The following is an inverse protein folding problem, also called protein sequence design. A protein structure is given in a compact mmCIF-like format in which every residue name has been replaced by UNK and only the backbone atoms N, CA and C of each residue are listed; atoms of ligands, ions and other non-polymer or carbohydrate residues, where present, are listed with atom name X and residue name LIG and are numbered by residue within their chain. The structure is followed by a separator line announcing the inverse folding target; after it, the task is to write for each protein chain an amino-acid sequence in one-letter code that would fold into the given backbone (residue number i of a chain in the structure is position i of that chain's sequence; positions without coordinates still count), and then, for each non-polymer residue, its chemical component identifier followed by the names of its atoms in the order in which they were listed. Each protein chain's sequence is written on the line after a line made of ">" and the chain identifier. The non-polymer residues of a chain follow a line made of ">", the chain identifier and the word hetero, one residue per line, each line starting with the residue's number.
data_IF_060609791051
#
_entry.id   IF_060609791051
#
_cell.length_a   1.000
_cell.length_b   1.000
_cell.length_c   1.000
_cell.angle_alpha   90.00
_cell.angle_beta   90.00
_cell.angle_gamma   90.00
#
_symmetry.space_group_name_H-M   'P 1'
#
loop_
_entity.id
_entity.type
_entity.pdbx_description
1 polymer ?
#
# COMPACT_ATOMS: atom_id res chain seq x y z
N UNK A 1 -15.51 -1.05 -15.68
CA UNK A 1 -14.63 -2.05 -14.86
C UNK A 1 -15.05 -3.61 -14.82
N UNK A 2 -13.89 -4.07 -14.52
CA UNK A 2 -14.11 -5.50 -14.20
C UNK A 2 -15.38 -5.46 -12.68
N UNK A 3 -16.30 -6.66 -12.47
CA UNK A 3 -16.57 -6.90 -11.35
C UNK A 3 -15.41 -7.15 -10.71
N UNK A 4 -16.22 -6.53 -9.42
CA UNK A 4 -15.28 -6.80 -7.68
C UNK A 4 -16.05 -6.98 -6.66
N UNK A 5 -15.54 -8.29 -6.09
CA UNK A 5 -16.34 -8.11 -4.55
C UNK A 5 -15.40 -7.68 -3.20
N UNK A 6 -16.34 -7.06 -2.46
CA UNK A 6 -15.34 -6.63 -1.02
C UNK A 6 -14.84 -8.48 -0.58
N UNK A 7 -13.36 -8.40 -0.31
CA UNK A 7 -12.60 -9.96 0.29
C UNK A 7 -12.68 -9.91 1.71
N UNK A 8 -13.35 -10.69 2.60
CA UNK A 8 -12.50 -10.32 3.70
C UNK A 8 -10.85 -10.43 3.86
N UNK A 9 -10.80 -9.24 4.74
CA UNK A 9 -9.24 -9.34 4.97
C UNK A 9 -9.31 -8.83 6.29
N UNK A 10 -7.95 -9.04 7.07
CA UNK A 10 -7.57 -8.50 8.23
C UNK A 10 -6.21 -7.78 8.18
N UNK A 11 -6.34 -6.24 8.16
CA UNK A 11 -5.22 -5.78 8.07
C UNK A 11 -4.47 -6.07 9.48
N UNK A 12 -3.37 -6.38 9.91
CA UNK A 12 -2.82 -6.66 11.22
C UNK A 12 -2.28 -5.03 11.56
N UNK A 13 -2.16 -5.07 12.70
CA UNK A 13 -1.45 -4.20 13.68
C UNK A 13 -0.09 -3.42 12.85
N UNK A 14 0.51 -4.50 12.74
CA UNK A 14 1.70 -4.36 12.16
C UNK A 14 1.76 -3.56 10.48
N UNK A 15 0.79 -3.89 10.16
CA UNK A 15 0.77 -3.40 8.69
C UNK A 15 0.41 -1.99 8.86
N UNK A 16 -0.64 -1.47 9.85
CA UNK A 16 -1.36 -0.55 10.31
C UNK A 16 -0.58 0.76 10.99
N UNK A 17 0.51 0.27 11.44
CA UNK A 17 1.48 0.63 11.94
C UNK A 17 2.48 1.33 11.40
N UNK A 18 2.76 0.65 10.23
CA UNK A 18 4.00 0.66 9.59
C UNK A 18 4.18 1.88 8.80
N UNK A 19 5.29 3.10 9.45
CA UNK A 19 6.31 3.98 9.10
C UNK A 19 6.35 4.04 7.60
N UNK A 20 5.90 3.89 6.74
CA UNK A 20 6.02 4.11 5.62
C UNK A 20 6.77 5.74 5.38
N UNK A 21 8.02 5.88 4.08
CA UNK A 21 8.36 6.49 3.98
C UNK A 21 6.99 7.48 2.88
N UNK A 22 6.36 8.84 3.74
CA UNK A 22 5.63 9.38 2.84
C UNK A 22 6.19 10.95 2.77
N UNK A 23 5.73 11.42 1.98
CA UNK A 23 5.43 13.00 1.41
C UNK A 23 4.04 14.08 2.31
N UNK A 24 3.21 12.77 2.35
CA UNK A 24 1.94 13.03 3.14
C UNK A 24 1.41 12.83 4.24
N UNK A 25 0.55 13.54 5.21
CA UNK A 25 0.16 13.32 6.11
C UNK A 25 -0.92 13.35 6.73
N UNK A 26 -1.66 12.13 7.42
CA UNK A 26 -2.91 12.49 7.66
C UNK A 26 -3.33 13.80 8.65
N UNK A 27 -4.72 14.16 8.23
CA UNK A 27 -5.37 15.19 8.69
C UNK A 27 -6.32 15.14 9.83
N UNK A 28 -6.22 13.40 10.49
CA UNK A 28 -7.61 13.07 10.84
C UNK A 28 -6.55 12.18 11.95
N UNK A 29 -5.63 11.92 12.11
CA UNK A 29 -4.90 11.06 12.74
C UNK A 29 -3.61 11.67 13.26
N UNK A 30 -3.20 11.44 14.33
CA UNK A 30 -1.83 11.65 15.28
C UNK A 30 -0.89 10.84 14.73
N UNK A 31 0.40 11.31 14.40
CA UNK A 31 1.41 9.60 14.36
C UNK A 31 2.90 10.27 15.19
N UNK A 32 3.75 9.25 14.79
CA UNK A 32 5.25 9.46 15.42
C UNK A 32 6.07 10.18 14.44
N UNK A 33 5.78 10.79 13.46
CA UNK A 33 6.83 11.15 12.25
C UNK A 33 7.46 12.50 13.18
N UNK A 34 9.13 12.08 13.44
CA UNK A 34 9.76 13.56 13.76
C UNK A 34 9.21 14.59 13.26
N UNK A 35 9.20 14.82 11.77
CA UNK A 35 9.70 15.44 10.67
C UNK A 35 8.75 16.42 10.06
N UNK A 36 7.23 15.97 10.43
CA UNK A 36 5.78 16.51 10.52
C UNK A 36 4.95 16.90 11.82
N UNK A 37 4.60 17.87 11.86
CA UNK A 37 3.63 18.67 12.67
C UNK A 37 1.82 18.19 12.68
N UNK A 38 1.60 17.56 12.96
CA UNK A 38 0.16 17.37 12.85
C UNK A 38 -0.83 18.52 13.37
N UNK A 39 -0.26 18.76 15.01
CA UNK A 39 -0.94 19.92 15.43
C UNK A 39 -0.17 20.67 16.52
N UNK A 40 -0.35 21.38 17.31
CA UNK A 40 0.13 22.14 18.10
C UNK A 40 -0.92 22.48 19.42
N UNK A 41 -1.00 21.89 20.58
CA UNK A 41 -1.87 21.51 21.78
C UNK A 41 -1.32 22.13 23.29
N UNK A 42 -2.44 22.31 23.95
CA UNK A 42 -1.65 22.16 25.06
C UNK A 42 -1.33 20.36 26.06
N UNK A 43 -0.37 20.98 26.73
CA UNK A 43 0.38 19.90 27.24
C UNK A 43 -0.78 18.85 28.34
N UNK A 44 -0.89 17.88 28.34
CA UNK A 44 -1.34 16.58 28.64
C UNK A 44 -0.81 15.89 29.63
N UNK A 45 -0.98 15.29 30.90
CA UNK A 45 0.06 14.42 31.39
C UNK A 45 -0.57 13.08 30.65
N UNK A 46 0.27 12.58 30.31
CA UNK A 46 1.72 11.85 29.98
C UNK A 46 2.84 12.01 28.98
N UNK A 47 2.07 13.47 28.39
CA UNK A 47 2.68 14.08 26.96
C UNK A 47 4.25 13.86 27.50
N UNK A 48 4.70 14.04 26.30
CA UNK A 48 6.84 13.43 26.22
C UNK A 48 6.61 15.22 26.35
N UNK A 49 8.20 15.17 27.04
CA UNK A 49 8.58 16.40 27.61
C UNK A 49 9.41 16.91 26.56
N UNK A 50 9.94 15.69 25.58
CA UNK A 50 10.55 16.12 24.22
C UNK A 50 10.02 16.85 23.31
N UNK A 51 8.23 16.96 22.95
CA UNK A 51 7.64 17.33 22.25
C UNK A 51 7.34 18.95 22.85
N UNK A 52 7.61 19.43 23.55
CA UNK A 52 7.31 20.60 24.21
C UNK A 52 7.57 22.07 22.98
N UNK A 53 7.15 22.46 22.31
CA UNK A 53 7.07 23.38 21.67
C UNK A 53 7.09 25.27 23.10
N UNK A 54 8.93 24.48 23.02
CA UNK A 54 9.10 25.74 24.11
C UNK A 54 8.89 27.25 23.55
N UNK A 55 8.73 27.55 21.95
CA UNK A 55 8.97 28.86 22.09
C UNK A 55 7.32 29.31 22.23
N UNK A 56 6.81 28.58 21.42
CA UNK A 56 5.12 28.49 21.86
C UNK A 56 4.56 28.84 23.30
N UNK A 57 4.74 28.03 23.84
CA UNK A 57 4.58 27.92 25.63
C UNK A 57 4.91 29.26 26.23
N UNK A 58 5.94 29.23 25.85
CA UNK A 58 6.58 30.91 26.47
C UNK A 58 5.71 32.03 26.07
N UNK A 59 4.88 32.12 25.26
CA UNK A 59 4.11 33.14 24.48
C UNK A 59 2.67 32.70 24.71
N UNK A 60 2.09 31.59 25.05
CA UNK A 60 0.62 31.40 25.67
C UNK A 60 0.97 31.32 27.01
N UNK A 61 2.05 31.15 27.71
CA UNK A 61 2.03 31.00 29.16
C UNK A 61 1.36 29.92 29.63
N UNK A 62 0.90 28.71 29.12
CA UNK A 62 1.25 27.39 29.20
C UNK A 62 1.92 26.82 28.20
N UNK A 63 2.18 25.41 29.41
CA UNK A 63 2.54 24.64 28.11
C UNK A 63 2.16 23.77 26.80
N UNK A 64 2.82 23.61 26.09
CA UNK A 64 2.51 23.43 24.35
C UNK A 64 2.81 22.09 23.94
N UNK A 65 2.63 21.04 23.32
CA UNK A 65 3.06 19.91 22.72
C UNK A 65 3.40 19.80 21.52
N UNK A 66 3.51 19.17 20.55
CA UNK A 66 3.44 19.34 19.52
C UNK A 66 3.17 17.62 19.05
N UNK A 67 1.97 17.27 18.61
CA UNK A 67 1.74 16.07 18.07
C UNK A 67 2.11 15.84 16.83
N UNK A 68 2.71 14.86 16.37
CA UNK A 68 3.40 14.32 15.22
C UNK A 68 2.69 13.82 14.12
N UNK A 69 2.93 14.27 13.07
CA UNK A 69 2.14 13.66 11.70
C UNK A 69 2.36 12.01 11.65
N UNK A 70 0.82 11.37 11.44
CA UNK A 70 0.76 9.82 10.76
C UNK A 70 1.05 9.96 9.29
N UNK A 71 2.33 9.14 8.73
CA UNK A 71 2.43 9.48 7.58
C UNK A 71 1.72 8.35 6.46
N UNK A 72 1.17 8.90 5.82
CA UNK A 72 -0.06 8.25 4.67
C UNK A 72 1.05 7.67 3.56
N UNK A 73 2.07 7.09 3.65
CA UNK A 73 3.06 6.16 2.82
C UNK A 73 2.08 5.04 2.85
N UNK A 74 3.05 4.04 1.44
CA UNK A 74 2.21 2.94 0.91
C UNK A 74 2.80 1.92 1.79
N UNK A 75 2.03 1.51 3.03
CA UNK A 75 2.42 0.17 4.00
C UNK A 75 2.38 -1.12 3.26
N UNK A 76 1.45 -1.12 2.14
CA UNK A 76 1.76 -2.66 1.03
C UNK A 76 1.94 -2.45 -0.09
N UNK A 77 2.70 -3.33 -0.44
CA UNK A 77 2.71 -4.01 -1.95
C UNK A 77 2.16 -4.45 -2.47
N UNK A 78 1.09 -4.10 -3.47
CA UNK A 78 0.34 -5.07 -4.30
C UNK A 78 1.38 -5.44 -5.80
N UNK A 79 1.89 -6.54 -5.81
CA UNK A 79 2.51 -7.23 -7.07
C UNK A 79 1.69 -7.90 -7.95
N UNK A 80 1.83 -7.39 -9.04
CA UNK A 80 0.67 -8.32 -10.23
C UNK A 80 1.81 -8.82 -11.10
N UNK A 81 2.20 -10.32 -11.51
CA UNK A 81 2.71 -10.61 -11.94
C UNK A 81 1.90 -11.54 -12.93
N UNK A 82 2.07 -11.18 -14.35
CA UNK A 82 1.50 -11.37 -15.62
C UNK A 82 2.49 -12.25 -16.21
N UNK A 83 3.05 -13.43 -16.24
CA UNK A 83 4.06 -14.27 -17.54
C UNK A 83 2.88 -14.72 -18.35
N UNK A 84 3.65 -14.58 -19.72
CA UNK A 84 2.71 -15.14 -20.94
C UNK A 84 2.46 -16.63 -20.43
N UNK A 85 3.59 -17.11 -20.20
CA UNK A 85 3.26 -18.96 -20.23
C UNK A 85 2.32 -19.42 -19.00
N UNK A 86 1.39 -18.17 -18.25
CA UNK A 86 0.70 -18.86 -17.09
C UNK A 86 -0.65 -17.49 -17.42
N UNK A 87 -0.64 -16.44 -18.32
CA UNK A 87 -1.88 -15.85 -18.52
C UNK A 87 -2.32 -15.75 -20.02
N UNK A 88 -3.67 -16.59 -20.12
CA UNK A 88 -4.53 -16.94 -21.19
C UNK A 88 -5.48 -15.79 -20.69
N UNK A 89 -6.49 -15.32 -22.12
CA UNK A 89 -7.68 -14.27 -21.88
C UNK A 89 -8.35 -14.64 -20.81
N UNK A 90 -8.76 -16.40 -20.19
CA UNK A 90 -9.76 -16.43 -18.95
C UNK A 90 -8.92 -15.96 -17.85
N UNK A 91 -7.72 -16.47 -17.70
CA UNK A 91 -6.93 -16.33 -16.42
C UNK A 91 -7.01 -14.60 -16.43
N UNK A 92 -6.85 -13.77 -17.40
CA UNK A 92 -6.68 -12.01 -17.34
C UNK A 92 -7.59 -11.38 -17.07
N UNK A 93 -8.96 -12.20 -17.23
CA UNK A 93 -9.61 -11.85 -16.72
C UNK A 93 -10.12 -11.72 -15.34
N UNK A 94 -9.72 -13.20 -14.86
CA UNK A 94 -9.74 -13.54 -13.09
C UNK A 94 -8.75 -12.79 -12.65
N UNK A 95 -7.63 -12.49 -12.98
CA UNK A 95 -6.78 -11.66 -12.71
C UNK A 95 -6.94 -10.33 -12.23
N UNK A 96 -7.55 -9.56 -13.30
CA UNK A 96 -8.59 -8.53 -13.31
C UNK A 96 -9.20 -8.39 -12.13
N UNK A 97 -10.54 -9.48 -12.30
CA UNK A 97 -11.31 -9.21 -11.12
C UNK A 97 -10.94 -9.50 -9.60
N UNK A 98 -9.74 -10.29 -9.88
CA UNK A 98 -9.22 -10.01 -7.88
C UNK A 98 -8.16 -9.29 -8.16
N UNK A 99 -7.97 -8.57 -8.38
CA UNK A 99 -6.96 -7.25 -8.68
C UNK A 99 -8.20 -5.98 -7.98
N UNK A 100 -9.16 -6.36 -8.64
CA UNK A 100 -9.80 -5.01 -8.49
C UNK A 100 -10.71 -5.65 -6.94
N UNK A 101 -10.96 -6.23 -6.94
CA UNK A 101 -11.44 -6.75 -5.63
C UNK A 101 -10.22 -6.69 -4.50
N UNK A 102 -9.57 -6.87 -4.58
CA UNK A 102 -8.16 -6.70 -3.39
C UNK A 102 -7.66 -4.98 -3.42
N UNK A 103 -7.60 -4.50 -4.39
CA UNK A 103 -7.38 -2.90 -4.38
C UNK A 103 -8.32 -1.88 -3.68
N UNK A 104 -9.68 -2.21 -4.01
CA UNK A 104 -11.07 -1.82 -3.34
C UNK A 104 -10.87 -2.36 -1.68
N UNK A 105 -11.22 -3.46 -1.74
CA UNK A 105 -11.06 -3.73 -0.21
C UNK A 105 -9.84 -3.17 0.74
N UNK A 106 -8.73 -3.16 0.21
CA UNK A 106 -7.31 -2.58 1.30
C UNK A 106 -7.55 -1.04 1.31
N UNK A 107 -8.88 -0.48 0.29
CA UNK A 107 -8.83 1.43 0.23
C UNK A 107 -10.03 1.24 1.21
N UNK A 108 -10.88 0.57 1.08
CA UNK A 108 -12.07 0.67 1.91
C UNK A 108 -11.55 0.51 3.62
N UNK A 109 -10.62 -0.57 3.45
CA UNK A 109 -9.83 -0.81 4.81
C UNK A 109 -8.64 0.09 5.67
N UNK A 110 -8.69 1.52 4.78
CA UNK A 110 -8.14 2.59 4.62
C UNK A 110 -6.17 2.19 4.79
N UNK A 111 -6.32 1.26 3.98
CA UNK A 111 -4.62 0.76 3.77
C UNK A 111 -4.44 1.26 2.19
N UNK A 112 -3.77 2.30 2.35
CA UNK A 112 -2.67 3.23 1.31
C UNK A 112 -1.58 1.89 1.05
N UNK A 113 -1.95 1.58 -0.50
CA UNK A 113 -1.07 0.82 -0.99
C UNK A 113 -0.06 1.41 -2.24
N UNK A 114 0.77 0.80 -2.44
CA UNK A 114 1.11 0.50 -3.85
C UNK A 114 0.97 -0.83 -4.60
N UNK A 115 0.54 -0.07 -5.99
CA UNK A 115 0.11 -1.17 -6.92
C UNK A 115 0.94 -1.37 -7.75
N UNK A 116 1.65 -2.46 -7.82
CA UNK A 116 2.87 -2.54 -9.62
C UNK A 116 2.52 -3.72 -10.41
N UNK A 117 3.36 -3.61 -11.20
CA UNK A 117 3.59 -4.72 -12.44
C UNK A 117 4.79 -4.09 -13.20
N UNK A 118 5.15 -5.22 -13.84
CA UNK A 118 6.41 -5.08 -14.71
C UNK A 118 5.50 -4.96 -16.65
N UNK A 119 6.17 -3.90 -17.16
CA UNK A 119 5.87 -3.68 -18.68
C UNK A 119 6.82 -3.90 -19.19
N UNK A 120 7.06 -4.92 -19.42
CA UNK A 120 8.29 -5.36 -20.56
C UNK A 120 8.61 -4.41 -21.76
N UNK A 121 7.41 -3.72 -22.67
CA UNK A 121 7.86 -3.04 -23.87
C UNK A 121 8.76 -1.73 -23.62
N UNK A 122 8.68 -1.49 -22.39
CA UNK A 122 9.57 -0.36 -21.43
C UNK A 122 10.50 -0.90 -20.90
N UNK A 123 10.52 -1.88 -20.66
CA UNK A 123 11.49 -2.29 -19.31
C UNK A 123 11.60 -1.82 -17.83
N UNK A 124 10.26 -1.76 -17.75
CA UNK A 124 10.43 -0.56 -15.97
C UNK A 124 9.27 -1.41 -15.21
N UNK A 125 9.30 -1.29 -13.93
CA UNK A 125 8.00 -1.48 -13.27
C UNK A 125 6.99 0.03 -13.42
N UNK A 126 5.78 -0.26 -13.38
CA UNK A 126 4.78 0.69 -13.31
C UNK A 126 4.47 0.85 -11.42
N UNK A 127 4.60 1.68 -10.68
CA UNK A 127 3.87 2.11 -9.66
C UNK A 127 3.08 3.07 -9.75
N UNK A 128 1.85 2.69 -8.89
CA UNK A 128 0.60 3.34 -8.65
C UNK A 128 0.17 3.28 -7.13
N UNK A 129 0.60 4.49 -6.51
CA UNK A 129 0.14 4.93 -5.17
C UNK A 129 -1.71 5.16 -5.79
N UNK A 130 -2.54 4.19 -4.66
CA UNK A 130 -4.02 3.96 -4.42
C UNK A 130 -4.19 4.86 -3.17
N UNK A 131 -4.64 5.95 -3.28
CA UNK A 131 -4.74 6.51 -1.59
C UNK A 131 -6.09 7.36 -2.13
N UNK A 132 -7.13 7.21 -2.91
CA UNK A 132 -8.06 7.79 -3.22
C UNK A 132 -9.33 6.51 -4.15
N UNK A 133 -10.25 6.73 -4.82
CA UNK A 133 -11.28 5.97 -5.12
C UNK A 133 -10.98 6.33 -6.64
N UNK A 134 -10.19 7.66 -6.97
CA UNK A 134 -10.26 7.71 -8.60
C UNK A 134 -8.81 6.89 -8.90
N UNK A 135 -8.28 6.95 -7.92
CA UNK A 135 -7.02 6.46 -8.02
C UNK A 135 -6.97 4.82 -8.72
N UNK A 136 -8.06 4.21 -7.55
CA UNK A 136 -8.11 2.64 -7.77
C UNK A 136 -8.73 2.21 -9.03
N UNK A 137 -9.74 3.29 -9.76
CA UNK A 137 -10.40 3.11 -10.60
C UNK A 137 -9.37 3.13 -11.90
N UNK A 138 -8.38 4.37 -11.97
CA UNK A 138 -7.02 4.85 -13.15
C UNK A 138 -6.41 3.44 -12.66
N UNK A 139 -5.95 3.20 -11.56
CA UNK A 139 -5.03 1.89 -11.75
C UNK A 139 -5.71 0.56 -12.77
N UNK A 140 -7.36 0.06 -12.38
CA UNK A 140 -7.82 -0.69 -12.73
C UNK A 140 -7.48 -0.02 -14.45
N UNK A 141 -8.05 0.98 -14.79
CA UNK A 141 -8.07 1.34 -16.29
C UNK A 141 -6.47 1.07 -17.33
N UNK A 142 -5.79 1.19 -16.09
CA UNK A 142 -4.35 0.92 -16.78
C UNK A 142 -3.71 -0.52 -16.76
N UNK A 143 -4.18 -1.25 -15.67
CA UNK A 143 -4.39 -2.72 -15.78
C UNK A 143 -4.79 -3.23 -16.62
N UNK A 144 -5.94 -3.04 -17.28
CA UNK A 144 -7.10 -3.56 -18.35
C UNK A 144 -5.83 -3.63 -19.77
N UNK A 145 -5.04 -2.54 -20.15
CA UNK A 145 -3.89 -2.29 -21.05
C UNK A 145 -2.60 -2.99 -21.04
N UNK A 146 -2.68 -3.63 -19.71
CA UNK A 146 -1.39 -4.55 -19.68
C UNK A 146 -1.21 -5.43 -20.15
N UNK A 147 -0.31 -5.93 -21.14
CA UNK A 147 0.52 -7.40 -21.50
C UNK A 147 1.05 -8.39 -20.99
N UNK A 148 1.15 -9.58 -20.97
CA UNK A 148 1.95 -10.42 -20.08
C UNK A 148 2.96 -10.37 -20.67
N UNK A 149 4.02 -10.65 -19.97
CA UNK A 149 5.71 -10.42 -20.39
C UNK A 149 6.31 -12.01 -20.31
N UNK A 150 7.59 -12.02 -21.44
CA UNK A 150 8.20 -13.78 -21.08
C UNK A 150 9.32 -13.37 -20.53
N UNK A 151 9.85 -12.08 -20.16
CA UNK A 151 11.39 -12.26 -19.99
C UNK A 151 11.36 -12.05 -18.39
N UNK A 152 11.45 -13.32 -18.07
CA UNK A 152 11.53 -13.35 -16.13
C UNK A 152 12.49 -12.88 -15.23
N UNK A 153 14.02 -12.96 -16.28
CA UNK A 153 15.12 -12.43 -15.54
C UNK A 153 14.88 -11.15 -15.55
N UNK A 154 14.27 -10.41 -16.51
CA UNK A 154 14.38 -9.10 -17.02
C UNK A 154 13.67 -8.56 -15.85
N UNK A 155 12.23 -8.75 -15.28
CA UNK A 155 10.83 -8.89 -14.81
C UNK A 155 11.78 -8.43 -13.03
N UNK A 156 12.42 -9.99 -12.80
CA UNK A 156 12.65 -9.49 -11.91
C UNK A 156 14.06 -8.56 -11.60
N UNK A 157 15.19 -8.36 -12.43
CA UNK A 157 16.16 -7.53 -12.02
C UNK A 157 15.37 -5.93 -11.93
N UNK A 158 14.15 -5.87 -12.46
CA UNK A 158 13.30 -4.34 -13.00
C UNK A 158 12.74 -4.21 -11.82
N UNK A 159 12.17 -5.49 -11.10
CA UNK A 159 11.12 -5.25 -9.54
C UNK A 159 12.59 -5.01 -8.91
N UNK A 160 13.82 -5.17 -8.52
CA UNK A 160 14.59 -5.29 -7.47
C UNK A 160 15.56 -3.80 -7.95
N UNK A 161 15.89 -3.25 -9.17
CA UNK A 161 15.95 -2.00 -9.00
C UNK A 161 14.85 -0.90 -8.46
N UNK A 162 13.37 -1.03 -9.16
CA UNK A 162 12.14 -0.17 -8.90
C UNK A 162 12.11 -0.29 -7.05
N UNK A 163 12.56 -1.44 -6.16
CA UNK A 163 11.81 -1.29 -5.25
C UNK A 163 13.35 -1.68 -4.37
N UNK A 164 14.43 -0.74 -4.57
CA UNK A 164 15.96 -0.61 -4.04
C UNK A 164 15.72 0.38 -2.89
N UNK A 165 15.74 -0.47 -1.44
CA UNK A 165 15.52 0.53 -0.57
C UNK A 165 14.17 0.90 -0.02
N UNK A 166 13.47 0.56 -0.86
CA UNK A 166 11.58 0.68 -0.37
C UNK A 166 11.45 -0.40 0.61
N UNK A 167 10.75 -0.20 1.74
CA UNK A 167 9.94 -1.34 2.76
C UNK A 167 8.77 -0.97 2.50
N UNK A 168 7.78 -2.35 2.50
CA UNK A 168 6.59 -2.63 3.13
C UNK A 168 6.49 -3.26 4.37
N UNK A 169 5.36 -3.24 5.02
CA UNK A 169 4.85 -4.24 5.90
C UNK A 169 4.27 -5.85 5.55
N UNK A 170 4.13 -5.52 4.32
CA UNK A 170 3.12 -6.87 3.43
C UNK A 170 3.50 -6.64 2.08
N UNK A 171 4.21 -7.67 1.56
CA UNK A 171 4.20 -7.60 -0.35
C UNK A 171 3.09 -9.13 -0.60
N UNK A 172 1.83 -8.86 -0.93
CA UNK A 172 0.81 -9.92 -1.76
C UNK A 172 1.46 -9.57 -3.18
N UNK A 173 1.18 -10.82 -3.98
CA UNK A 173 1.81 -11.27 -5.35
C UNK A 173 0.59 -11.90 -5.69
N UNK A 174 0.04 -11.34 -6.67
CA UNK A 174 -1.46 -11.65 -7.67
C UNK A 174 -0.62 -12.22 -9.00
N UNK A 175 -0.47 -13.46 -9.57
CA UNK A 175 0.00 -14.13 -10.55
C UNK A 175 -1.10 -14.36 -11.42
N UNK A 176 -0.62 -14.85 -12.63
CA UNK A 176 -1.69 -14.34 -13.89
C UNK A 176 -2.42 -15.50 -14.02
N UNK A 177 -2.21 -16.81 -13.20
CA UNK A 177 -3.03 -17.93 -12.91
C UNK A 177 -4.03 -17.51 -11.74
N UNK A 178 -4.22 -16.58 -11.14
CA UNK A 178 -4.92 -15.82 -10.40
C UNK A 178 -4.98 -16.17 -8.08
N UNK A 179 -3.65 -16.98 -8.41
CA UNK A 179 -3.04 -17.65 -7.62
C UNK A 179 -2.17 -16.31 -6.47
N UNK A 180 -2.64 -16.34 -5.24
CA UNK A 180 -2.20 -15.35 -4.63
C UNK A 180 -0.53 -15.74 -3.33
N UNK A 181 0.05 -15.08 -2.88
CA UNK A 181 1.10 -14.85 -2.02
C UNK A 181 1.36 -13.88 -1.06
N UNK A 182 1.20 -14.21 0.16
CA UNK A 182 1.36 -12.79 0.87
C UNK A 182 2.87 -13.19 1.65
N UNK A 183 3.42 -11.92 1.58
CA UNK A 183 4.67 -12.30 2.04
C UNK A 183 5.69 -13.67 1.81
N UNK A 184 5.46 -14.11 0.72
CA UNK A 184 6.18 -15.44 0.24
C UNK A 184 5.58 -17.06 0.54
N UNK A 185 4.70 -16.69 1.40
CA UNK A 185 3.45 -17.63 1.74
C UNK A 185 2.39 -17.90 1.05
N UNK A 186 1.90 -18.71 0.18
CA UNK A 186 1.06 -19.34 -0.58
C UNK A 186 -0.07 -19.54 0.06
N UNK A 187 -1.52 -18.42 0.17
CA UNK A 187 -2.33 -18.64 0.33
C UNK A 187 -3.51 -19.87 0.35
N UNK A 188 -3.22 -21.07 0.47
CA UNK A 188 -4.08 -22.38 0.49
C UNK A 188 -5.71 -21.88 0.70
N UNK A 189 -6.66 -22.21 -0.42
CA UNK A 189 -7.88 -22.37 0.29
C UNK A 189 -8.38 -22.67 1.30
N UNK A 190 -7.49 -23.38 2.25
CA UNK A 190 -8.10 -23.73 3.21
C UNK A 190 -8.99 -23.27 4.58
N UNK A 191 -9.31 -21.85 4.14
CA UNK A 191 -10.32 -21.10 4.55
C UNK A 191 -10.76 -20.14 3.84
N UNK A 192 -12.26 -19.68 3.33
CA UNK A 192 -12.09 -19.14 2.21
C UNK A 192 -12.17 -17.83 3.22
N UNK A 193 -11.99 -17.56 4.21
CA UNK A 193 -12.83 -16.26 4.75
C UNK A 193 -11.78 -15.31 5.21
N UNK A 194 -10.38 -15.19 5.06
CA UNK A 194 -9.86 -14.06 6.27
C UNK A 194 -8.47 -14.07 5.37
N UNK A 195 -8.27 -12.81 4.82
CA UNK A 195 -6.95 -12.92 4.11
C UNK A 195 -6.06 -12.03 5.42
N UNK A 196 -5.05 -12.48 5.97
CA UNK A 196 -4.40 -11.56 6.86
C UNK A 196 -2.73 -11.12 6.62
N UNK A 197 -3.20 -9.51 6.81
CA UNK A 197 -2.09 -8.62 6.02
C UNK A 197 -1.34 -7.80 6.65
#
# INVERSE_FOLDING_TARGET
>A
MPPFELVPMEITQRTRDFLADADEHSTQKKGDDPDDIYQIREYRPPDSIHLIHWKLSAKENHLMVKDRGFPLGCVLLLWIRMPDTETDSASFNMLLEKAASLSVTLFEEKCIHMAAWFEEKSGQVVKWKVNSTEAVYEWIWRLLSCEPFHDAEMEQTCYEEAFRGEHFSSIVILNGNGTLTVNGEAIGMTSPEYYCL
#
